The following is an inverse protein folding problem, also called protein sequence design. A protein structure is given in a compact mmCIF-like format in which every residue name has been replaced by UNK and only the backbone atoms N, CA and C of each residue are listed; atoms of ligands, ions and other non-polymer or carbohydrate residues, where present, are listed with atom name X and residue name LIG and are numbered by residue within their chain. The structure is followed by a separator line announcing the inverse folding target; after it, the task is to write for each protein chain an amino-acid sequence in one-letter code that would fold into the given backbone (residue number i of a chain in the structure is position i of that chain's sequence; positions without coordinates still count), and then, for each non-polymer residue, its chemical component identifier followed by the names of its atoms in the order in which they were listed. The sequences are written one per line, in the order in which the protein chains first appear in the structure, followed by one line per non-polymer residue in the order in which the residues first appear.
data_IF_903804370589
#
_entry.id   IF_903804370589
#
_cell.length_a   1.000
_cell.length_b   1.000
_cell.length_c   1.000
_cell.angle_alpha   90.00
_cell.angle_beta   90.00
_cell.angle_gamma   90.00
#
_symmetry.space_group_name_H-M   'P 1'
#
loop_
_entity.id
_entity.type
_entity.pdbx_description
1 polymer ?
#
# COMPACT_ATOMS: atom_id res chain seq x y z
N UNK A 1 14.66 -17.34 8.94
CA UNK A 1 13.69 -17.03 7.25
C UNK A 1 14.12 -15.30 7.15
N UNK A 2 14.68 -15.10 5.81
CA UNK A 2 15.27 -13.76 5.53
C UNK A 2 14.02 -12.83 5.29
N UNK A 3 13.69 -11.98 6.00
CA UNK A 3 12.34 -10.95 6.12
C UNK A 3 13.00 -10.07 4.88
N UNK A 4 12.21 -10.75 3.84
CA UNK A 4 12.61 -9.59 2.48
C UNK A 4 11.26 -8.68 2.68
N UNK A 5 11.81 -7.86 2.22
CA UNK A 5 10.97 -6.94 1.80
C UNK A 5 9.99 -7.28 0.35
N UNK A 6 8.59 -6.72 0.40
CA UNK A 6 8.48 -7.15 -0.83
C UNK A 6 8.69 -6.11 -2.00
N UNK A 7 8.52 -6.13 -3.32
CA UNK A 7 9.04 -5.36 -4.71
C UNK A 7 8.12 -5.01 -5.24
N UNK A 8 7.02 -5.56 -5.46
CA UNK A 8 5.49 -5.32 -5.98
C UNK A 8 4.02 -5.49 -5.26
N UNK A 9 3.43 -5.27 -5.73
CA UNK A 9 1.76 -5.36 -4.85
C UNK A 9 1.59 -7.66 -4.70
N UNK A 10 2.16 -8.00 -5.94
CA UNK A 10 1.73 -9.42 -5.46
C UNK A 10 2.82 -9.82 -4.54
N UNK A 11 4.10 -9.75 -5.13
CA UNK A 11 4.65 -10.27 -3.66
C UNK A 11 3.96 -9.22 -2.15
N UNK A 12 3.31 -8.16 -1.88
CA UNK A 12 2.74 -8.34 -0.98
C UNK A 12 1.73 -9.37 -0.99
N UNK A 13 0.80 -9.79 -1.64
CA UNK A 13 0.03 -10.58 -1.03
C UNK A 13 0.60 -12.02 -0.82
N UNK A 14 1.98 -12.51 -1.11
CA UNK A 14 2.36 -13.71 -1.27
C UNK A 14 2.67 -13.47 0.48
N UNK A 15 3.52 -12.21 0.96
CA UNK A 15 4.21 -12.24 2.28
C UNK A 15 2.71 -12.16 3.35
N UNK A 16 1.32 -11.10 3.46
CA UNK A 16 0.65 -11.56 3.65
C UNK A 16 -0.27 -12.58 4.37
N UNK A 17 -0.21 -13.59 3.20
CA UNK A 17 -0.67 -15.05 3.08
C UNK A 17 -0.03 -16.03 4.14
N UNK A 18 1.42 -15.83 4.19
CA UNK A 18 2.87 -16.53 5.13
C UNK A 18 1.75 -15.57 6.50
N UNK A 19 2.39 -14.73 6.84
CA UNK A 19 2.51 -13.98 7.84
C UNK A 19 0.91 -13.73 8.73
N UNK A 20 -0.15 -13.93 7.70
CA UNK A 20 -1.73 -13.58 8.41
C UNK A 20 -2.21 -14.83 8.08
N UNK A 21 -2.47 -14.94 10.18
CA UNK A 21 -3.44 -16.58 10.34
C UNK A 21 -4.81 -15.75 10.05
N UNK A 22 -5.80 -17.04 9.83
CA UNK A 22 -7.12 -16.62 9.41
C UNK A 22 -8.12 -15.44 10.22
N UNK A 23 -7.75 -15.21 11.64
CA UNK A 23 -8.53 -14.18 12.02
C UNK A 23 -7.72 -12.91 11.43
N UNK A 24 -6.34 -12.49 10.90
CA UNK A 24 -6.17 -11.49 10.70
C UNK A 24 -6.60 -11.32 9.20
N UNK A 25 -6.84 -12.51 8.18
CA UNK A 25 -7.35 -12.20 7.16
C UNK A 25 -8.70 -11.98 7.16
N UNK A 26 -9.96 -12.42 8.04
CA UNK A 26 -11.14 -12.07 8.95
C UNK A 26 -10.91 -10.96 9.11
N UNK A 27 -10.23 -10.11 9.77
CA UNK A 27 -9.65 -8.84 9.91
C UNK A 27 -9.92 -7.88 8.80
N UNK A 28 -9.25 -8.15 7.79
CA UNK A 28 -9.38 -7.18 6.92
C UNK A 28 -10.29 -7.05 5.80
N UNK A 29 -11.36 -8.57 6.02
CA UNK A 29 -12.08 -8.91 5.31
C UNK A 29 -13.26 -7.63 5.61
N UNK A 30 -13.94 -8.09 6.95
CA UNK A 30 -15.20 -7.24 7.69
C UNK A 30 -15.06 -5.88 7.89
N UNK A 31 -13.92 -5.18 7.81
CA UNK A 31 -14.10 -4.37 8.05
C UNK A 31 -13.33 -2.89 6.76
N UNK A 32 -14.22 -2.14 7.05
CA UNK A 32 -14.59 -1.14 5.99
C UNK A 32 -14.44 0.19 5.64
N UNK A 33 -14.03 0.61 7.04
CA UNK A 33 -13.41 2.54 7.00
C UNK A 33 -12.07 2.13 8.13
N UNK A 34 -11.18 2.73 6.98
CA UNK A 34 -10.04 3.07 7.82
C UNK A 34 -8.77 2.13 8.20
N UNK A 35 -9.32 0.56 7.77
CA UNK A 35 -8.74 -0.22 8.50
C UNK A 35 -7.72 -1.04 8.00
N UNK A 36 -6.67 -1.20 8.95
CA UNK A 36 -6.34 -0.73 10.50
C UNK A 36 -5.02 0.29 10.51
N UNK A 37 -5.77 1.87 11.01
CA UNK A 37 -4.71 2.54 11.21
C UNK A 37 -3.39 1.68 11.87
N UNK A 38 -3.32 0.90 12.76
CA UNK A 38 -2.85 -0.04 13.16
C UNK A 38 -1.87 -1.02 12.27
N UNK A 39 -2.79 -1.68 11.84
CA UNK A 39 -1.99 -2.49 10.20
C UNK A 39 -1.14 -1.65 9.19
N UNK A 40 -2.39 -0.74 8.70
CA UNK A 40 -1.58 -0.03 7.74
C UNK A 40 -0.22 0.54 7.92
N UNK A 41 -0.12 1.62 9.57
CA UNK A 41 1.36 1.53 10.35
C UNK A 41 1.97 0.67 10.37
N UNK A 42 1.79 -0.55 10.50
CA UNK A 42 2.96 -1.81 10.66
C UNK A 42 3.07 -2.53 9.60
N UNK A 43 2.53 -1.94 8.25
CA UNK A 43 2.80 -2.44 6.97
C UNK A 43 3.94 -1.14 6.52
N UNK A 44 3.66 -0.21 6.71
CA UNK A 44 4.65 0.76 6.61
C UNK A 44 5.99 0.95 6.65
N UNK A 45 5.60 0.49 8.45
CA UNK A 45 7.06 0.77 9.11
C UNK A 45 8.08 -0.46 8.35
N UNK A 46 6.90 -1.81 8.24
CA UNK A 46 8.01 -2.89 8.40
C UNK A 46 8.31 -3.04 6.88
N UNK A 47 7.63 -2.73 6.03
CA UNK A 47 8.27 -2.53 4.84
C UNK A 47 8.97 -1.29 4.17
N UNK A 48 9.27 -0.88 5.21
CA UNK A 48 10.72 0.68 4.85
C UNK A 48 10.28 1.25 3.96
N UNK A 49 8.42 1.56 3.85
CA UNK A 49 7.84 2.74 3.05
C UNK A 49 7.72 4.43 3.25
N UNK A 50 8.62 4.57 4.70
CA UNK A 50 8.94 5.78 4.58
C UNK A 50 10.70 5.84 4.24
N UNK A 51 11.85 4.86 4.27
CA UNK A 51 12.66 4.54 3.95
C UNK A 51 12.70 4.62 2.35
N UNK A 52 14.25 4.39 1.81
CA UNK A 52 14.14 3.36 0.30
C UNK A 52 13.85 2.03 0.39
N UNK A 53 12.80 1.75 -0.29
CA UNK A 53 12.42 0.16 -0.43
C UNK A 53 12.28 -0.19 -2.24
N UNK A 54 12.38 -1.07 -2.18
CA UNK A 54 11.97 -1.90 -3.63
C UNK A 54 10.45 -1.70 -3.65
N UNK A 55 9.43 -1.61 -2.51
CA UNK A 55 8.01 -1.66 -2.80
C UNK A 55 7.62 0.03 -2.91
N UNK A 56 8.65 0.80 -2.21
CA UNK A 56 8.55 2.13 -2.44
C UNK A 56 8.70 2.48 -3.76
N UNK A 57 9.83 1.92 -4.31
CA UNK A 57 10.58 2.44 -6.04
C UNK A 57 9.10 1.90 -6.43
N UNK A 58 8.38 0.46 -6.17
CA UNK A 58 7.66 0.66 -7.43
C UNK A 58 6.33 1.38 -7.08
N UNK A 59 5.93 1.84 -5.97
CA UNK A 59 4.64 2.72 -5.79
C UNK A 59 4.98 3.90 -6.74
N UNK A 60 6.45 4.55 -6.42
CA UNK A 60 7.17 6.08 -7.09
C UNK A 60 6.89 5.89 -8.63
N UNK A 61 7.14 4.66 -9.11
CA UNK A 61 6.80 4.58 -10.29
C UNK A 61 5.34 4.85 -10.78
N UNK A 62 4.51 4.39 -9.53
CA UNK A 62 3.02 4.39 -10.34
C UNK A 62 2.40 5.82 -9.84
N UNK A 63 3.40 7.06 -9.38
CA UNK A 63 3.06 8.19 -9.03
C UNK A 63 2.28 7.79 -7.34
N UNK A 64 2.69 7.34 -6.39
CA UNK A 64 2.29 7.08 -5.33
C UNK A 64 3.49 7.26 -4.25
N UNK A 65 3.34 8.47 -3.84
CA UNK A 65 4.59 8.85 -2.65
C UNK A 65 4.72 8.70 -1.38
N UNK A 66 2.89 8.56 -0.56
CA UNK A 66 2.69 8.74 0.42
C UNK A 66 2.66 7.37 0.96
N UNK A 67 3.50 7.23 2.49
CA UNK A 67 3.72 5.85 2.85
C UNK A 67 1.72 5.24 3.29
N UNK A 68 1.26 6.14 3.81
CA UNK A 68 -0.52 5.72 3.84
C UNK A 68 -0.86 5.66 2.33
N UNK A 69 -0.60 6.32 1.68
CA UNK A 69 -1.75 5.69 0.66
C UNK A 69 -1.40 4.54 -0.30
N UNK A 70 0.15 4.40 -0.25
CA UNK A 70 0.75 2.74 -0.68
C UNK A 70 0.53 1.74 0.16
N UNK A 71 0.41 1.95 1.86
CA UNK A 71 -0.05 1.02 2.69
C UNK A 71 -1.82 0.39 2.52
N UNK A 72 -2.85 1.63 2.14
CA UNK A 72 -4.41 1.94 2.11
C UNK A 72 -4.01 1.01 0.38
N UNK A 73 -3.71 1.21 -0.47
CA UNK A 73 -3.26 0.24 -1.83
C UNK A 73 -3.43 -0.91 -1.65
N UNK A 74 -2.27 -1.33 -0.59
CA UNK A 74 -1.94 -2.62 -0.66
C UNK A 74 -3.15 -3.99 0.35
N UNK A 75 -3.42 -2.74 1.22
CA UNK A 75 -4.59 -3.43 2.03
C UNK A 75 -6.34 -3.82 0.94
N UNK A 76 -6.65 -2.60 0.77
CA UNK A 76 -7.57 -2.47 -0.68
C UNK A 76 -7.60 -3.81 -1.52
N UNK A 77 -6.23 -3.53 -2.16
CA UNK A 77 -5.79 -4.80 -2.95
C UNK A 77 -5.88 -6.18 -2.33
N UNK A 78 -5.12 -6.44 -1.31
CA UNK A 78 -5.56 -7.97 -0.72
C UNK A 78 -6.89 -8.12 0.11
N UNK A 79 -7.39 -7.41 0.44
CA UNK A 79 -8.91 -7.57 0.33
C UNK A 79 -9.82 -7.77 -0.75
N UNK A 80 -8.99 -7.53 -1.99
CA UNK A 80 -9.93 -7.81 -3.21
C UNK A 80 -9.64 -9.20 -3.90
N UNK A 81 -8.49 -9.50 -3.15
CA UNK A 81 -7.08 -10.56 -3.71
C UNK A 81 -8.30 -11.67 -2.86
N UNK A 82 -8.15 -11.80 -1.37
CA UNK A 82 -8.71 -12.80 -0.31
C UNK A 82 -10.40 -13.21 -1.28
N UNK A 83 -11.65 -12.17 -1.73
CA UNK A 83 -12.31 -12.41 -1.98
C UNK A 83 -12.84 -12.59 -3.59
N UNK A 84 -11.21 -13.22 -4.39
CA UNK A 84 -11.16 -13.44 -5.82
C UNK A 84 -12.25 -12.48 -6.11
N UNK A 85 -12.07 -11.46 -6.23
CA UNK A 85 -11.96 -9.83 -7.01
C UNK A 85 -11.42 -9.06 -7.72
N UNK A 86 -11.55 -8.91 -8.69
CA UNK A 86 -10.23 -8.15 -10.02
C UNK A 86 -9.82 -6.93 -8.56
N UNK A 87 -8.76 -7.04 -8.73
CA UNK A 87 -8.26 -5.61 -8.08
C UNK A 87 -8.80 -4.21 -8.69
N UNK A 88 -8.30 -4.18 -9.88
CA UNK A 88 -8.93 -2.79 -9.96
C UNK A 88 -7.29 -1.34 -9.80
N UNK A 89 -6.42 -2.14 -9.79
CA UNK A 89 -5.35 -1.13 -9.36
C UNK A 89 -5.28 -0.15 -9.83
N UNK A 90 -5.75 -0.07 -10.99
CA UNK A 90 -5.54 1.56 -12.36
C UNK A 90 -6.76 2.82 -11.81
N UNK A 91 -7.92 1.97 -11.12
CA UNK A 91 -8.51 2.12 -10.02
C UNK A 91 -8.31 3.16 -8.85
N UNK A 92 -7.57 2.48 -8.20
CA UNK A 92 -7.36 2.34 -6.52
C UNK A 92 -6.31 3.86 -6.83
N UNK A 93 -5.43 3.55 -8.00
CA UNK A 93 -4.04 4.45 -8.22
C UNK A 93 -4.69 5.75 -8.69
N UNK A 94 -5.97 6.42 -9.49
CA UNK A 94 -6.03 7.54 -9.95
C UNK A 94 -7.10 7.61 -8.62
N UNK A 95 -7.88 6.98 -8.01
CA UNK A 95 -8.37 7.89 -6.94
C UNK A 95 -7.35 8.54 -5.91
N UNK A 96 -6.66 7.86 -5.93
CA UNK A 96 -5.16 8.57 -4.94
C UNK A 96 -4.76 9.43 -5.66
N UNK A 97 -4.60 9.41 -6.38
CA UNK A 97 -3.72 10.50 -7.63
C UNK A 97 -4.94 11.96 -7.28
N UNK A 98 -6.21 11.59 -8.00
CA UNK A 98 -7.41 12.54 -8.21
C UNK A 98 -7.18 13.34 -6.63
N UNK A 99 -7.94 12.38 -5.40
CA UNK A 99 -7.26 13.46 -4.30
C UNK A 99 -6.80 14.04 -4.00
N UNK A 100 -5.23 14.02 -4.38
CA UNK A 100 -3.98 15.11 -4.11
C UNK A 100 -4.29 15.86 -5.11
N UNK A 101 -4.39 15.94 -6.40
CA UNK A 101 -4.61 16.47 -7.58
C UNK A 101 -6.00 17.73 -7.13
N UNK A 102 -6.99 17.42 -6.56
CA UNK A 102 -7.89 18.31 -6.43
C UNK A 102 -7.60 18.65 -4.20
N UNK A 103 -6.37 17.94 -4.14
CA UNK A 103 -6.77 19.15 -2.98
C UNK A 103 -5.33 19.64 -2.95
N UNK A 104 -4.98 20.31 -4.25
CA UNK A 104 -4.00 21.47 -4.69
C UNK A 104 -2.36 21.06 -4.93
N UNK A 105 -2.25 19.87 -4.61
CA UNK A 105 -1.04 19.59 -4.72
C UNK A 105 -0.66 19.04 -6.15
N UNK A 106 0.80 19.24 -6.46
CA UNK A 106 1.37 19.35 -7.59
C UNK A 106 2.42 18.13 -6.81
N UNK A 107 1.65 16.46 -7.31
CA UNK A 107 2.23 15.32 -7.04
C UNK A 107 4.14 15.42 -7.47
N UNK A 108 4.34 15.81 -8.41
CA UNK A 108 5.94 16.05 -8.53
C UNK A 108 6.71 16.39 -8.07
N UNK A 109 6.40 17.87 -7.42
CA UNK A 109 7.10 18.15 -6.44
C UNK A 109 6.84 17.41 -5.20
N UNK A 110 5.88 17.15 -4.75
CA UNK A 110 5.88 16.47 -3.48
C UNK A 110 6.75 14.94 -3.63
N UNK A 111 6.51 14.27 -4.73
CA UNK A 111 7.63 12.91 -4.94
C UNK A 111 8.84 13.72 -4.77
N UNK A 112 9.41 14.38 -5.21
CA UNK A 112 10.91 15.22 -4.79
C UNK A 112 10.98 15.27 -3.69
N UNK A 113 10.30 15.77 -2.86
CA UNK A 113 10.44 16.42 -1.19
C UNK A 113 10.37 14.43 -0.72
N UNK A 114 9.59 13.96 -0.96
CA UNK A 114 9.68 12.29 0.05
C UNK A 114 11.06 11.30 -0.29
N UNK A 115 11.83 12.12 -1.67
CA UNK A 115 13.16 11.47 -1.94
C UNK A 115 14.12 11.78 -1.20
N UNK A 116 13.92 13.08 -0.75
CA UNK A 116 15.21 14.02 -0.20
C UNK A 116 16.08 14.28 1.37
N UNK A 117 14.53 13.36 2.07
CA UNK A 117 14.64 12.92 3.58
C UNK A 117 15.59 11.16 3.55
#
# INVERSE_FOLDING_TARGET
MVNKIPSNLEECFEHLDQIFKPENKEAVLHNDGFLDIGLGRSLRNLWGLWEDSPLKDWFNERNIWHPDDMSGIILTSYKRYLINQPIELEKQLKCCQNYWINSGVDIKEEMLKSQSS
#
